data_IF_019109099243
#
_entry.id   IF_019109099243
#
_cell.length_a   1.000
_cell.length_b   1.000
_cell.length_c   1.000
_cell.angle_alpha   90.00
_cell.angle_beta   90.00
_cell.angle_gamma   90.00
#
_symmetry.space_group_name_H-M   'P 1'
#
loop_
_entity.id
_entity.type
_entity.pdbx_description
1 polymer ?
#
# COMPACT_ATOMS: atom_id res chain seq x y z
N UNK A 1 4.03 -1.31 18.11
CA UNK A 1 3.83 -2.13 16.88
C UNK A 1 3.13 -2.73 17.21
N UNK A 2 2.26 -3.18 15.59
CA UNK A 2 1.34 -3.86 15.58
C UNK A 2 1.45 -4.70 14.48
N UNK A 3 0.94 -5.53 14.18
CA UNK A 3 0.95 -6.97 13.15
C UNK A 3 0.05 -7.73 13.44
N UNK A 4 -0.99 -7.39 12.28
CA UNK A 4 -1.73 -8.38 11.56
C UNK A 4 -1.51 -9.40 10.47
N UNK A 5 -2.06 -10.17 10.51
CA UNK A 5 -1.81 -11.62 10.17
C UNK A 5 -3.47 -12.57 9.73
N UNK A 6 -4.12 -12.25 8.81
CA UNK A 6 -5.65 -12.51 8.45
C UNK A 6 -6.02 -12.23 7.04
N UNK A 7 -7.41 -13.25 6.77
CA UNK A 7 -7.85 -13.47 5.54
C UNK A 7 -9.54 -12.88 5.28
N UNK A 8 -10.08 -12.29 5.28
CA UNK A 8 -10.96 -11.78 5.05
C UNK A 8 -11.42 -10.46 6.23
N UNK A 9 -10.51 -9.94 6.53
CA UNK A 9 -10.36 -9.35 7.95
C UNK A 9 -10.57 -7.44 7.67
N UNK A 10 -11.21 -6.35 8.40
CA UNK A 10 -10.68 -5.11 7.98
C UNK A 10 -10.24 -4.79 9.75
N UNK A 11 -8.97 -4.50 9.34
CA UNK A 11 -7.80 -3.75 9.76
C UNK A 11 -7.60 -2.48 10.02
N UNK A 12 -6.86 -1.90 11.21
CA UNK A 12 -6.34 -0.67 11.26
C UNK A 12 -5.45 -0.77 11.84
N UNK A 13 -4.34 -0.16 11.91
CA UNK A 13 -3.05 0.57 12.57
C UNK A 13 -2.53 1.62 12.58
N UNK A 14 -2.06 2.02 13.87
CA UNK A 14 -1.12 3.25 13.95
C UNK A 14 0.19 3.41 14.57
N UNK A 15 1.30 4.25 14.13
CA UNK A 15 2.46 3.77 14.49
C UNK A 15 3.57 2.74 13.71
N UNK A 16 3.92 2.08 13.71
CA UNK A 16 4.95 0.71 13.51
C UNK A 16 4.10 -0.38 13.20
N UNK A 17 3.93 -0.94 11.64
CA UNK A 17 2.26 -1.67 12.08
C UNK A 17 2.74 -2.36 10.47
N UNK A 18 2.32 -3.93 10.88
CA UNK A 18 3.01 -4.73 9.50
C UNK A 18 1.18 -5.12 8.94
N UNK A 19 0.68 -5.12 7.98
CA UNK A 19 -0.33 -5.82 7.29
C UNK A 19 -0.02 -7.36 6.60
N UNK A 20 -0.62 -8.14 6.91
CA UNK A 20 -0.24 -9.41 6.10
C UNK A 20 -1.63 -10.18 6.19
N UNK A 21 -1.69 -10.39 4.73
CA UNK A 21 -2.92 -11.30 4.11
C UNK A 21 -3.18 -10.98 3.11
N UNK A 22 -4.95 -11.68 2.88
CA UNK A 22 -5.71 -11.56 1.87
C UNK A 22 -6.91 -11.31 1.86
N UNK A 23 -7.47 -10.66 0.89
CA UNK A 23 -9.08 -10.57 0.67
C UNK A 23 -9.02 -9.07 1.78
N UNK A 24 -8.35 -8.27 2.28
CA UNK A 24 -8.86 -7.71 3.37
C UNK A 24 -8.79 -6.28 3.23
N UNK A 25 -9.24 -5.17 4.15
CA UNK A 25 -9.49 -3.95 3.97
C UNK A 25 -8.39 -3.15 4.87
N UNK A 26 -7.63 -2.97 4.71
CA UNK A 26 -6.44 -2.50 5.70
C UNK A 26 -5.92 -0.80 5.66
N UNK A 27 -6.30 -0.33 6.80
CA UNK A 27 -5.59 1.20 7.03
C UNK A 27 -4.52 1.22 7.85
N UNK A 28 -3.34 2.17 7.41
CA UNK A 28 -2.19 1.98 8.05
C UNK A 28 -1.47 3.90 8.30
N UNK A 29 -1.51 4.43 9.81
CA UNK A 29 -0.88 5.30 10.13
C UNK A 29 0.52 5.42 10.26
N UNK A 30 1.65 6.07 9.76
CA UNK A 30 2.99 6.12 10.68
C UNK A 30 4.33 5.19 9.53
N UNK A 31 4.76 4.67 9.82
CA UNK A 31 5.16 3.71 9.46
C UNK A 31 4.68 2.53 9.24
N UNK A 32 4.00 2.07 8.24
CA UNK A 32 3.51 1.03 7.52
C UNK A 32 4.07 -0.06 6.60
N UNK A 33 3.95 -1.61 6.76
CA UNK A 33 4.18 -2.33 5.27
C UNK A 33 2.98 -2.97 5.33
N UNK A 34 2.75 -3.56 4.44
CA UNK A 34 1.29 -4.04 3.58
C UNK A 34 1.90 -5.16 2.56
N UNK A 35 1.76 -6.39 2.67
CA UNK A 35 2.37 -7.64 2.02
C UNK A 35 0.81 -8.48 1.90
N UNK A 36 0.01 -7.89 1.09
CA UNK A 36 -1.16 -8.78 0.96
C UNK A 36 -1.71 -8.85 -0.37
N UNK A 37 -2.78 -9.37 -0.81
CA UNK A 37 -3.33 -10.15 -2.30
C UNK A 37 -4.99 -9.88 -2.02
N UNK A 38 -5.20 -9.27 -2.73
CA UNK A 38 -6.85 -8.97 -3.39
C UNK A 38 -7.59 -7.78 -2.57
N UNK A 39 -6.88 -6.69 -1.88
CA UNK A 39 -6.73 -5.93 -0.96
C UNK A 39 -7.46 -4.29 -1.49
N UNK A 40 -8.11 -3.87 -0.12
CA UNK A 40 -8.33 -2.17 -0.52
C UNK A 40 -7.13 -1.64 0.69
N UNK A 41 -6.81 -0.84 0.29
CA UNK A 41 -4.96 -0.39 1.21
C UNK A 41 -5.44 1.31 1.24
N UNK A 42 -5.13 1.70 2.31
CA UNK A 42 -5.20 3.23 2.73
C UNK A 42 -3.64 3.35 3.63
N UNK A 43 -2.82 4.03 2.90
CA UNK A 43 -1.67 4.55 3.75
C UNK A 43 -1.53 5.91 4.25
N UNK A 44 -0.75 6.57 4.65
CA UNK A 44 -0.72 7.10 5.36
C UNK A 44 0.74 7.59 6.31
N UNK A 45 1.88 8.21 5.69
CA UNK A 45 2.85 8.60 6.55
C UNK A 45 4.26 8.24 5.23
N UNK A 46 4.74 7.13 6.01
CA UNK A 46 5.72 6.12 5.37
C UNK A 46 5.33 4.78 5.42
N UNK A 47 4.95 4.58 3.99
CA UNK A 47 4.49 3.17 3.80
C UNK A 47 5.14 2.22 2.63
N UNK A 48 5.44 0.96 2.67
CA UNK A 48 5.76 -0.06 1.72
C UNK A 48 4.57 -0.92 1.47
N UNK A 49 4.61 -0.97 0.41
CA UNK A 49 3.28 -2.06 -0.65
C UNK A 49 4.08 -3.32 -1.69
N UNK A 50 3.54 -4.47 -0.80
CA UNK A 50 3.88 -5.59 -1.61
C UNK A 50 2.66 -6.17 -1.98
N UNK A 51 2.50 -6.17 -3.56
CA UNK A 51 0.59 -6.41 -3.42
C UNK A 51 0.64 -6.74 -5.30
N UNK A 52 -0.47 -7.16 -5.61
CA UNK A 52 -0.71 -8.39 -6.95
C UNK A 52 -2.43 -7.85 -7.41
N UNK A 53 -3.19 -7.61 -6.48
CA UNK A 53 -4.35 -7.09 -7.21
C UNK A 53 -5.48 -6.14 -6.39
N UNK A 54 -4.18 -5.04 -6.14
CA UNK A 54 -4.97 -4.55 -5.17
C UNK A 54 -5.52 -2.85 -5.51
N UNK A 55 -6.14 -2.30 -4.41
CA UNK A 55 -6.36 -0.66 -5.30
C UNK A 55 -5.83 -0.19 -3.62
N UNK A 56 -4.94 0.56 -4.09
CA UNK A 56 -3.98 1.17 -2.95
C UNK A 56 -4.59 2.88 -2.96
N UNK A 57 -4.17 3.73 -1.94
CA UNK A 57 -4.14 4.73 -1.72
C UNK A 57 -3.28 5.01 -0.57
N UNK A 58 -2.26 6.01 -1.20
CA UNK A 58 -1.20 6.55 -0.09
C UNK A 58 -1.11 8.21 0.19
N UNK A 59 -1.03 8.44 1.06
CA UNK A 59 -0.67 9.66 1.36
C UNK A 59 1.05 9.80 2.27
N UNK A 60 1.66 10.28 2.12
CA UNK A 60 3.38 10.64 2.11
C UNK A 60 4.31 10.19 1.59
N UNK A 61 5.28 9.51 2.25
CA UNK A 61 6.19 8.45 1.04
C UNK A 61 5.91 7.39 1.54
N UNK A 62 6.04 6.87 0.13
CA UNK A 62 5.32 5.28 -0.38
C UNK A 62 6.19 4.71 -1.18
N UNK A 63 6.45 3.35 -1.11
CA UNK A 63 7.35 2.37 -2.06
C UNK A 63 6.15 1.02 -2.42
N UNK A 64 6.06 1.04 -3.87
CA UNK A 64 5.28 0.06 -4.37
C UNK A 64 5.97 -1.01 -5.08
N UNK A 65 5.62 -2.27 -4.55
CA UNK A 65 5.96 -3.79 -5.58
C UNK A 65 4.94 -4.39 -5.96
N UNK A 66 3.81 -3.80 -7.08
CA UNK A 66 3.01 -4.28 -7.29
C UNK A 66 2.62 -4.85 -8.85
N UNK A 67 1.37 -5.86 -8.92
CA UNK A 67 1.02 -6.34 -9.97
C UNK A 67 0.49 -6.41 -10.72
N UNK A 68 -0.74 -5.98 -10.07
CA UNK A 68 -2.28 -5.39 -11.11
C UNK A 68 -3.43 -4.72 -10.40
N UNK A 69 -2.40 -3.11 -10.27
CA UNK A 69 -3.14 -2.64 -9.12
C UNK A 69 -3.86 -1.47 -9.56
N UNK A 70 -4.28 -0.65 -8.82
CA UNK A 70 -5.13 0.26 -8.56
C UNK A 70 -4.42 1.07 -8.02
N UNK A 71 -3.51 2.17 -7.93
CA UNK A 71 -2.53 3.00 -7.26
C UNK A 71 -3.11 4.31 -7.36
N UNK A 72 -3.07 5.30 -6.00
CA UNK A 72 -3.21 6.55 -5.79
C UNK A 72 -2.26 7.13 -5.01
N UNK A 73 -1.17 8.04 -5.46
CA UNK A 73 -0.11 8.33 -4.42
C UNK A 73 -0.10 9.87 -4.04
N UNK A 74 -0.20 10.37 -3.20
CA UNK A 74 0.19 11.86 -2.94
C UNK A 74 1.00 12.03 -2.13
N UNK A 75 2.71 12.27 -2.48
CA UNK A 75 3.76 12.43 -1.22
C UNK A 75 4.67 11.98 -2.33
N UNK A 76 6.25 11.59 -1.72
CA UNK A 76 7.21 11.38 -2.39
C UNK A 76 7.43 9.89 -2.65
N UNK A 77 7.20 8.95 -3.69
CA UNK A 77 6.35 7.79 -4.17
C UNK A 77 7.72 7.11 -5.30
N UNK A 78 7.61 5.73 -5.01
CA UNK A 78 8.43 4.85 -6.12
C UNK A 78 7.92 3.60 -6.31
N UNK A 79 7.67 3.06 -7.46
CA UNK A 79 6.81 1.91 -7.73
C UNK A 79 7.76 1.08 -9.18
N UNK A 80 7.42 -0.22 -8.95
CA UNK A 80 7.43 -1.53 -10.20
C UNK A 80 6.22 -1.84 -10.22
N UNK A 81 5.79 -1.79 -11.21
CA UNK A 81 4.19 -1.93 -11.46
C UNK A 81 3.86 -2.76 -12.77
N UNK A 82 3.30 -4.22 -12.92
CA UNK A 82 3.79 -5.17 -14.19
C UNK A 82 1.97 -4.42 -15.15
N UNK A 83 1.03 -4.07 -14.62
CA UNK A 83 -0.31 -4.12 -15.29
C UNK A 83 -1.10 -3.27 -14.48
N UNK A 84 -0.80 -1.77 -14.34
CA UNK A 84 -1.20 -0.63 -13.54
C UNK A 84 -1.88 0.35 -13.70
N UNK A 85 -3.12 0.67 -13.27
CA UNK A 85 -3.67 2.26 -13.63
C UNK A 85 -3.07 2.97 -12.21
N UNK A 86 -1.77 3.66 -12.68
CA UNK A 86 -1.36 4.55 -11.82
C UNK A 86 -1.84 5.97 -11.78
N UNK A 87 -2.18 6.43 -10.45
CA UNK A 87 -2.41 8.11 -10.67
C UNK A 87 -1.57 8.61 -9.31
N UNK A 88 -0.51 9.46 -9.68
CA UNK A 88 0.20 10.32 -8.95
C UNK A 88 0.09 11.67 -8.55
N UNK A 89 0.21 12.28 -7.90
CA UNK A 89 0.37 13.83 -7.55
C UNK A 89 1.66 13.84 -6.80
N UNK A 90 2.74 15.11 -6.83
CA UNK A 90 4.09 15.15 -6.90
C UNK A 90 5.30 14.12 -6.88
N UNK A 91 6.31 14.88 -6.38
CA UNK A 91 7.48 13.68 -7.36
C UNK A 91 7.53 12.20 -7.10
N UNK A 92 7.52 11.97 -8.09
CA UNK A 92 7.60 10.56 -8.06
C UNK A 92 8.42 9.69 -9.29
N UNK A 93 8.95 8.45 -9.44
CA UNK A 93 10.05 7.87 -9.88
C UNK A 93 9.29 6.52 -10.61
N UNK A 94 9.08 6.83 -11.55
CA UNK A 94 9.08 5.51 -12.73
C UNK A 94 9.33 4.28 -12.87
N UNK A 95 10.27 3.95 -12.53
CA UNK A 95 11.13 2.38 -12.23
C UNK A 95 11.04 2.10 -13.21
N UNK A 96 10.50 2.49 -14.57
CA UNK A 96 10.36 1.21 -16.09
C UNK A 96 11.50 0.80 -16.63
#
# INVERSE_FOLDING_TARGET
>A
MCSFDGNHDIVAGSGMCSFDGNHNVASGYGMCSFDCNHDVIDGNGMCSFDCNHDVVACYGMCSFDCNHDVVAGFGMCSFHCNHDVIAVYDMCNLGL
#
